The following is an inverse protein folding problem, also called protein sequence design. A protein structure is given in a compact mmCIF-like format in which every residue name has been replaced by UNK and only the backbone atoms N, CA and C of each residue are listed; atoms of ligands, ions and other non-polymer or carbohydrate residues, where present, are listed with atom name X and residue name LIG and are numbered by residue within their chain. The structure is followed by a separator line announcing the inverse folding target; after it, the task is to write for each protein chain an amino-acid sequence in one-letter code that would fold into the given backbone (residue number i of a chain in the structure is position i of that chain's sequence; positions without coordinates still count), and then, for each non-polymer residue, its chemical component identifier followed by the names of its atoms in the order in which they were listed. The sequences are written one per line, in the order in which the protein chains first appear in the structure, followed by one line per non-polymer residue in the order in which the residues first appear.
data_IF_955421067020
#
_entry.id   IF_955421067020
#
_cell.length_a   1.000
_cell.length_b   1.000
_cell.length_c   1.000
_cell.angle_alpha   90.00
_cell.angle_beta   90.00
_cell.angle_gamma   90.00
#
_symmetry.space_group_name_H-M   'P 1'
#
loop_
_entity.id
_entity.type
_entity.pdbx_description
1 polymer ?
#
# COMPACT_ATOMS: atom_id res chain seq x y z
N UNK A 1 19.70 -32.81 13.73
CA UNK A 1 20.45 -31.43 14.16
C UNK A 1 19.84 -30.52 12.83
N UNK A 2 19.34 -29.56 13.01
CA UNK A 2 19.18 -28.55 11.65
C UNK A 2 20.55 -28.24 11.30
N UNK A 3 20.86 -28.30 9.72
CA UNK A 3 22.22 -27.85 9.05
C UNK A 3 21.80 -26.44 8.89
N UNK A 4 22.33 -25.41 10.07
CA UNK A 4 22.15 -23.57 9.73
C UNK A 4 22.57 -23.21 8.55
N UNK A 5 24.50 -23.98 7.62
CA UNK A 5 24.21 -23.48 6.59
C UNK A 5 23.79 -23.37 5.46
N UNK A 6 22.88 -24.78 5.67
CA UNK A 6 22.01 -25.23 3.91
C UNK A 6 20.57 -24.44 4.49
N UNK A 7 20.22 -23.81 5.78
CA UNK A 7 19.01 -23.23 5.67
C UNK A 7 19.41 -21.86 5.16
N UNK A 8 20.60 -21.29 5.41
CA UNK A 8 20.86 -19.95 5.05
C UNK A 8 21.46 -20.05 3.73
N UNK A 9 21.84 -21.08 3.08
CA UNK A 9 21.60 -20.84 1.66
C UNK A 9 20.51 -20.94 1.19
N UNK A 10 19.09 -21.68 1.63
CA UNK A 10 18.06 -21.55 0.78
C UNK A 10 17.24 -20.14 0.91
N UNK A 11 17.51 -19.45 2.31
CA UNK A 11 16.86 -18.22 2.47
C UNK A 11 17.24 -17.53 1.98
N UNK A 12 18.45 -17.45 1.66
CA UNK A 12 18.98 -15.92 0.64
C UNK A 12 19.16 -16.37 -0.93
N UNK A 13 19.45 -17.65 -1.68
CA UNK A 13 18.87 -18.03 -2.92
C UNK A 13 16.95 -17.34 -2.86
N UNK A 14 16.19 -17.82 -2.76
CA UNK A 14 14.83 -17.62 -2.67
C UNK A 14 14.66 -16.29 -2.66
N UNK A 15 15.40 -15.11 -1.64
CA UNK A 15 15.28 -14.01 -1.44
C UNK A 15 15.88 -13.50 -3.21
N UNK A 16 17.21 -13.39 -3.35
CA UNK A 16 17.56 -12.77 -4.07
C UNK A 16 17.14 -13.44 -5.59
N UNK A 17 16.54 -14.52 -5.67
CA UNK A 17 15.68 -15.08 -6.66
C UNK A 17 14.42 -14.53 -6.91
N UNK A 18 13.82 -14.00 -5.68
CA UNK A 18 12.30 -13.64 -6.18
C UNK A 18 12.41 -12.48 -7.39
N UNK A 19 10.94 -12.42 -8.02
CA UNK A 19 10.81 -11.40 -9.11
C UNK A 19 9.68 -10.83 -8.84
N UNK A 20 9.62 -10.03 -8.11
CA UNK A 20 8.53 -9.05 -7.23
C UNK A 20 7.60 -8.03 -8.07
N UNK A 21 6.45 -8.55 -9.25
CA UNK A 21 6.09 -8.47 -10.44
C UNK A 21 4.70 -7.27 -9.65
N UNK A 22 4.27 -5.94 -9.83
CA UNK A 22 3.61 -5.24 -9.78
C UNK A 22 2.04 -6.05 -10.61
N UNK A 23 0.80 -7.10 -10.20
CA UNK A 23 0.28 -7.25 -11.10
C UNK A 23 -1.37 -6.60 -10.88
N UNK A 24 -1.31 -6.06 -10.31
CA UNK A 24 -2.51 -5.07 -10.23
C UNK A 24 -3.11 -4.15 -8.59
N UNK A 25 -4.08 -3.94 -8.54
CA UNK A 25 -4.77 -2.97 -7.35
C UNK A 25 -6.03 -3.56 -7.24
N UNK A 26 -6.45 -3.89 -5.80
CA UNK A 26 -7.36 -4.37 -6.23
C UNK A 26 -8.00 -4.08 -4.24
N UNK A 27 -9.11 -4.11 -3.76
CA UNK A 27 -9.56 -3.89 -2.28
C UNK A 27 -9.09 -5.03 -1.49
N UNK A 28 -8.50 -4.69 -0.21
CA UNK A 28 -8.09 -5.04 0.53
C UNK A 28 -8.55 -6.45 1.39
N UNK A 29 -10.26 -6.10 1.11
CA UNK A 29 -10.76 -7.39 1.49
C UNK A 29 -11.07 -8.53 0.96
N UNK A 30 -10.62 -8.08 -0.34
CA UNK A 30 -11.11 -9.07 -1.11
C UNK A 30 -9.55 -10.27 -1.61
N UNK A 31 -8.47 -9.75 -1.00
CA UNK A 31 -7.09 -10.31 -1.66
C UNK A 31 -6.27 -10.56 -0.54
N UNK A 32 -6.27 -9.80 0.55
CA UNK A 32 -5.42 -9.47 1.76
C UNK A 32 -6.26 -11.02 2.39
N UNK A 33 -4.83 -12.02 2.81
CA UNK A 33 -5.43 -13.12 3.51
C UNK A 33 -5.86 -12.93 5.08
N UNK A 34 -7.45 -13.28 5.53
CA UNK A 34 -8.03 -12.83 6.51
C UNK A 34 -8.61 -11.65 7.05
N UNK A 35 -8.50 -10.46 5.62
CA UNK A 35 -9.06 -9.46 6.02
C UNK A 35 -10.67 -9.46 6.13
N UNK A 36 -11.28 -8.72 6.40
CA UNK A 36 -12.74 -8.36 6.89
C UNK A 36 -13.10 -6.80 7.38
N UNK A 37 -14.26 -6.98 7.50
CA UNK A 37 -14.86 -4.98 7.83
C UNK A 37 -14.25 -4.84 8.74
N UNK A 38 -14.59 -5.54 9.97
CA UNK A 38 -13.88 -5.34 11.54
C UNK A 38 -12.70 -5.60 11.78
N UNK A 39 -11.58 -5.74 11.12
CA UNK A 39 -9.80 -6.22 11.06
C UNK A 39 -9.54 -4.55 10.45
N UNK A 40 -8.59 -4.10 11.41
CA UNK A 40 -7.53 -3.08 10.62
C UNK A 40 -6.75 -3.06 10.66
N UNK A 41 -5.62 -3.45 10.25
CA UNK A 41 -4.43 -3.56 9.96
C UNK A 41 -3.34 -2.78 10.34
N UNK A 42 -1.74 -2.61 11.06
CA UNK A 42 -1.71 -1.76 11.08
C UNK A 42 0.44 -2.08 10.95
N UNK A 43 1.09 -1.14 11.11
CA UNK A 43 2.50 -1.54 10.98
C UNK A 43 2.60 -1.93 12.11
N UNK A 44 3.75 -3.34 11.89
CA UNK A 44 5.00 -3.28 13.00
C UNK A 44 4.63 -4.83 14.18
N UNK A 45 4.83 -5.12 15.15
CA UNK A 45 4.53 -6.45 15.77
C UNK A 45 2.87 -6.06 16.35
N UNK A 46 2.53 -7.09 17.12
CA UNK A 46 1.19 -6.50 17.96
C UNK A 46 0.98 -5.97 19.05
N UNK A 47 0.11 -4.76 18.71
CA UNK A 47 -0.07 -3.93 19.63
C UNK A 47 -1.45 -3.66 19.67
N UNK A 48 -1.82 -3.28 21.04
CA UNK A 48 -3.37 -2.54 21.37
C UNK A 48 -3.10 -1.76 21.50
N UNK A 49 -4.57 -0.66 21.73
CA UNK A 49 -5.02 0.44 21.38
C UNK A 49 -4.03 1.35 22.98
N UNK A 50 -3.90 0.65 23.49
CA UNK A 50 -3.20 1.32 25.15
C UNK A 50 -2.36 1.80 24.87
N UNK A 51 -1.55 0.77 23.71
CA UNK A 51 -0.11 1.17 23.33
C UNK A 51 0.11 1.50 22.67
N UNK A 52 -0.44 2.11 21.40
CA UNK A 52 -0.26 2.67 20.34
C UNK A 52 -0.02 3.82 20.48
N UNK A 53 0.94 4.75 19.51
CA UNK A 53 1.48 5.92 19.56
C UNK A 53 0.38 6.94 18.87
N UNK A 54 0.33 8.29 19.45
CA UNK A 54 -0.63 9.02 19.21
C UNK A 54 -0.92 8.92 17.34
N UNK A 55 0.19 8.94 16.44
CA UNK A 55 -0.20 9.09 15.13
C UNK A 55 -0.56 7.55 14.75
N UNK A 56 -0.15 6.81 15.18
CA UNK A 56 -1.18 5.40 15.38
C UNK A 56 -2.38 5.34 15.32
N UNK A 57 -2.75 5.95 16.56
CA UNK A 57 -3.88 6.03 16.72
C UNK A 57 -4.94 6.99 16.14
N UNK A 58 -4.39 8.03 15.71
CA UNK A 58 -4.98 8.47 14.56
C UNK A 58 -5.66 8.29 13.25
N UNK A 59 -4.60 7.28 13.14
CA UNK A 59 -4.39 6.68 11.82
C UNK A 59 -5.87 5.58 11.77
N UNK A 60 -5.88 4.84 12.72
CA UNK A 60 -6.93 3.75 13.27
C UNK A 60 -8.34 4.83 13.37
N UNK A 61 -7.76 5.83 13.79
CA UNK A 61 -9.53 6.53 14.04
C UNK A 61 -9.85 7.05 12.42
N UNK A 62 -9.23 7.79 11.58
CA UNK A 62 -9.43 8.10 10.79
C UNK A 62 -9.67 6.81 9.81
N UNK A 63 -9.09 5.87 9.96
CA UNK A 63 -9.59 4.70 8.77
C UNK A 63 -10.81 4.27 8.97
N UNK A 64 -11.63 4.45 10.24
CA UNK A 64 -12.78 4.05 11.02
C UNK A 64 -13.78 5.06 10.11
N UNK A 65 -13.36 6.23 10.10
CA UNK A 65 -14.18 7.18 9.49
C UNK A 65 -14.06 7.33 7.86
N UNK A 66 -12.82 6.60 7.49
CA UNK A 66 -12.95 6.21 6.07
C UNK A 66 -14.16 5.47 5.89
N UNK A 67 -14.23 4.26 6.60
CA UNK A 67 -14.81 2.94 6.35
C UNK A 67 -16.36 3.51 6.85
N UNK A 68 -16.78 5.02 7.35
CA UNK A 68 -17.85 5.26 7.69
C UNK A 68 -18.59 4.29 8.94
N UNK A 69 -17.61 3.92 9.58
CA UNK A 69 -17.94 3.08 10.63
C UNK A 69 -17.87 3.93 11.95
N UNK A 70 -17.51 4.96 12.20
CA UNK A 70 -17.50 6.09 13.08
C UNK A 70 -17.36 7.64 12.23
N UNK A 71 -18.68 8.27 13.10
CA UNK A 71 -18.26 9.76 12.61
C UNK A 71 -16.95 10.61 13.36
N UNK A 72 -16.75 10.35 14.29
CA UNK A 72 -15.54 11.04 15.20
C UNK A 72 -14.69 10.05 15.82
N UNK A 73 -13.79 11.15 16.35
CA UNK A 73 -12.50 10.04 17.54
C UNK A 73 -13.55 9.30 18.42
N UNK A 74 -14.63 9.75 18.99
CA UNK A 74 -15.07 9.58 20.45
C UNK A 74 -15.59 8.11 19.91
N UNK A 75 -16.54 7.95 18.78
CA UNK A 75 -17.17 7.17 18.07
C UNK A 75 -16.14 5.90 17.57
N UNK A 76 -15.10 6.24 17.19
CA UNK A 76 -14.17 4.94 16.51
C UNK A 76 -13.14 4.77 17.84
N UNK A 77 -12.35 4.99 18.83
CA UNK A 77 -12.33 4.78 19.66
C UNK A 77 -12.81 3.77 20.77
N UNK A 78 -14.32 3.89 20.96
CA UNK A 78 -15.30 3.38 21.42
C UNK A 78 -15.37 2.08 20.72
N UNK A 79 -15.09 1.96 19.26
CA UNK A 79 -15.58 0.79 19.07
C UNK A 79 -14.18 -0.26 18.61
N UNK A 80 -13.00 0.49 19.01
CA UNK A 80 -11.72 -0.46 19.19
C UNK A 80 -11.51 -0.52 20.31
N UNK A 81 -12.11 0.24 21.99
CA UNK A 81 -11.45 -0.30 22.91
C UNK A 81 -12.56 -1.00 23.52
N UNK A 82 -13.69 -1.58 23.06
CA UNK A 82 -14.70 -2.29 22.88
C UNK A 82 -14.70 -3.25 22.58
N UNK A 83 -13.91 -3.49 21.56
CA UNK A 83 -13.17 -4.80 21.04
C UNK A 83 -14.08 -5.38 19.57
N UNK A 84 -15.05 -4.18 19.11
CA UNK A 84 -16.03 -4.93 18.03
C UNK A 84 -15.07 -4.64 16.69
N UNK A 85 -13.53 -4.08 16.82
CA UNK A 85 -12.38 -3.82 15.84
C UNK A 85 -11.51 -4.43 16.39
N UNK A 86 -10.85 -5.35 15.77
CA UNK A 86 -9.56 -6.20 15.73
C UNK A 86 -8.50 -5.19 15.15
N UNK A 87 -7.04 -5.56 15.67
CA UNK A 87 -6.08 -4.93 15.57
C UNK A 87 -5.12 -5.94 14.83
N UNK A 88 -4.23 -5.56 13.94
CA UNK A 88 -3.31 -7.08 13.34
C UNK A 88 -2.03 -6.69 12.65
N UNK A 89 -0.98 -7.21 13.04
CA UNK A 89 -0.09 -6.87 11.85
C UNK A 89 -0.03 -6.53 10.61
N UNK A 90 0.15 -6.24 9.79
CA UNK A 90 0.02 -6.17 8.26
C UNK A 90 0.77 -7.79 7.81
N UNK A 91 2.03 -7.44 8.58
CA UNK A 91 3.15 -8.94 8.29
C UNK A 91 2.60 -10.43 8.48
N UNK A 92 1.26 -10.55 9.44
CA UNK A 92 0.36 -11.39 9.75
C UNK A 92 -0.29 -11.98 8.78
N UNK A 93 -0.39 -10.72 7.71
CA UNK A 93 -1.29 -10.95 6.56
C UNK A 93 -0.80 -10.71 5.27
N UNK A 94 0.51 -11.18 4.95
CA UNK A 94 0.84 -10.69 3.90
C UNK A 94 1.22 -9.64 3.41
N UNK A 95 0.83 -8.81 3.93
CA UNK A 95 0.81 -6.71 3.43
C UNK A 95 2.10 -6.54 4.30
N UNK A 96 1.90 -4.36 4.10
CA UNK A 96 3.15 -3.72 4.34
C UNK A 96 2.47 -2.80 4.51
N UNK A 97 2.44 -1.86 5.27
CA UNK A 97 2.24 -0.50 5.33
C UNK A 97 2.83 0.66 5.79
N UNK A 98 3.61 1.93 5.12
CA UNK A 98 4.59 2.54 5.87
C UNK A 98 3.93 3.43 6.92
N UNK A 99 5.09 3.67 7.95
CA UNK A 99 4.63 4.65 8.89
C UNK A 99 3.34 3.86 9.92
N UNK A 100 2.39 4.63 10.03
CA UNK A 100 1.41 4.03 10.74
C UNK A 100 1.07 2.80 9.93
N UNK A 101 0.81 2.59 8.92
CA UNK A 101 0.26 1.21 8.07
C UNK A 101 -0.98 0.74 8.31
N UNK A 102 -1.65 1.64 8.29
CA UNK A 102 -3.21 1.73 8.58
C UNK A 102 -3.73 1.16 7.40
N UNK A 103 -4.62 0.09 7.02
CA UNK A 103 -5.08 -0.62 6.27
C UNK A 103 -6.25 -1.21 6.65
N UNK A 104 -7.80 -0.43 6.05
CA UNK A 104 -9.02 -1.00 6.01
C UNK A 104 -9.31 -1.89 4.97
N UNK A 105 -10.76 -2.34 5.26
CA UNK A 105 -11.65 -3.58 4.28
C UNK A 105 -11.56 -2.92 3.09
N UNK A 106 -11.90 -2.12 3.09
CA UNK A 106 -12.53 -1.21 1.53
C UNK A 106 -11.03 -0.02 0.94
N UNK A 107 -10.25 -0.21 1.17
CA UNK A 107 -8.92 0.19 0.98
C UNK A 107 -8.46 -0.67 -0.03
N UNK A 108 -8.44 0.60 -1.01
CA UNK A 108 -7.56 -0.24 -2.26
C UNK A 108 -5.86 -0.58 -1.91
N UNK A 109 -5.33 -1.75 -2.59
CA UNK A 109 -3.71 -2.28 -2.32
C UNK A 109 -3.44 -2.60 -3.22
N UNK A 110 -1.86 -2.73 -3.62
CA UNK A 110 -1.12 -2.86 -4.75
C UNK A 110 -0.95 -4.31 -4.04
N UNK A 111 -1.02 -5.23 -5.37
CA UNK A 111 -1.10 -6.71 -5.21
C UNK A 111 0.46 -6.92 -5.98
N UNK A 112 1.96 -7.25 -5.34
CA UNK A 112 2.44 -7.67 -5.77
C UNK A 112 2.68 -9.23 -5.68
N UNK A 113 3.32 -10.24 -7.06
CA UNK A 113 3.08 -11.57 -6.85
C UNK A 113 4.25 -11.73 -7.51
N UNK A 114 5.13 -12.79 -6.58
CA UNK A 114 6.73 -13.21 -6.53
C UNK A 114 6.45 -14.65 -7.96
N UNK A 115 6.43 -13.97 -9.05
CA UNK A 115 6.63 -14.86 -9.84
C UNK A 115 7.47 -16.04 -9.94
N UNK A 116 8.41 -15.69 -9.37
CA UNK A 116 9.35 -17.40 -8.96
C UNK A 116 8.88 -18.18 -7.88
N UNK A 117 8.23 -17.68 -6.98
CA UNK A 117 7.89 -19.06 -5.84
C UNK A 117 6.24 -18.58 -5.45
N UNK A 118 5.52 -17.76 -6.55
CA UNK A 118 4.01 -17.56 -6.25
C UNK A 118 3.57 -16.92 -5.27
N UNK A 119 4.16 -16.96 -4.41
CA UNK A 119 3.78 -15.79 -3.32
C UNK A 119 3.40 -14.94 -3.64
N UNK A 120 2.44 -14.07 -2.36
CA UNK A 120 1.69 -12.83 -2.72
C UNK A 120 2.48 -11.68 -1.51
N UNK A 121 2.27 -10.16 -1.63
CA UNK A 121 2.22 -9.65 -0.84
C UNK A 121 1.48 -8.22 -1.25
N UNK A 122 1.22 -7.41 -0.37
CA UNK A 122 -0.12 -5.97 -0.48
C UNK A 122 0.47 -5.15 0.27
N UNK A 123 0.02 -4.03 -0.58
CA UNK A 123 0.65 -2.74 0.28
C UNK A 123 -0.50 -1.24 0.19
N UNK A 124 -1.05 -0.73 0.87
CA UNK A 124 -1.67 0.32 0.38
C UNK A 124 -1.41 1.38 -0.59
N UNK A 125 -2.46 2.46 -0.34
CA UNK A 125 -2.26 3.12 -2.04
C UNK A 125 -1.04 4.48 -1.30
N UNK A 126 -0.22 4.97 -2.21
CA UNK A 126 0.74 6.41 -1.08
C UNK A 126 -0.45 7.79 -1.02
N UNK A 127 -0.32 8.44 -0.26
CA UNK A 127 -1.21 9.59 -0.19
C UNK A 127 0.00 10.67 -0.58
N UNK A 128 1.45 10.66 -0.32
CA UNK A 128 1.58 11.20 -0.65
C UNK A 128 2.55 12.25 1.13
N UNK A 129 2.81 13.94 0.76
CA UNK A 129 3.57 14.29 1.69
C UNK A 129 2.70 15.09 2.13
N UNK A 130 2.31 15.69 3.60
CA UNK A 130 2.01 16.68 4.13
C UNK A 130 0.76 16.02 5.03
N UNK A 131 -0.26 16.57 5.40
CA UNK A 131 -1.21 15.78 5.66
C UNK A 131 -1.70 14.87 5.80
N UNK A 132 -1.92 13.89 6.34
CA UNK A 132 -1.75 12.28 5.73
C UNK A 132 -2.40 11.21 6.39
N UNK A 133 -3.01 10.06 6.40
CA UNK A 133 -3.92 8.99 6.77
C UNK A 133 -2.49 8.26 7.78
N UNK A 134 -1.35 8.39 7.03
CA UNK A 134 -0.27 7.32 7.47
C UNK A 134 0.46 8.09 8.41
N UNK A 135 0.62 9.71 8.71
CA UNK A 135 0.88 10.03 10.00
C UNK A 135 0.08 10.58 10.95
N UNK A 136 -0.62 9.84 11.27
CA UNK A 136 -1.92 10.01 11.64
C UNK A 136 -3.18 10.99 11.58
N UNK A 137 -3.26 11.81 10.77
CA UNK A 137 -4.16 12.97 10.21
C UNK A 137 -5.14 12.38 9.75
N UNK A 138 -6.74 12.84 10.61
CA UNK A 138 -8.02 12.70 9.74
C UNK A 138 -8.95 13.38 9.70
N UNK A 139 -8.37 14.66 9.41
CA UNK A 139 -8.90 16.42 8.99
C UNK A 139 -10.31 15.27 7.69
N UNK A 140 -11.40 15.83 7.30
CA UNK A 140 -11.87 16.11 6.28
C UNK A 140 -11.64 16.05 4.80
N UNK A 141 -10.08 17.27 4.57
CA UNK A 141 -9.66 16.94 3.26
C UNK A 141 -8.86 15.59 3.13
N UNK A 142 -8.40 15.32 4.41
CA UNK A 142 -7.15 13.58 4.18
C UNK A 142 -8.31 12.67 4.00
N UNK A 143 -9.54 12.58 4.56
CA UNK A 143 -10.86 11.79 4.29
C UNK A 143 -11.05 11.82 3.04
N UNK A 144 -11.24 12.97 2.15
CA UNK A 144 -11.68 13.21 1.23
C UNK A 144 -10.65 12.62 0.19
N UNK A 145 -9.55 13.07 0.00
CA UNK A 145 -8.60 12.45 -0.51
C UNK A 145 -8.60 10.97 -0.80
N UNK A 146 -8.67 10.53 0.25
CA UNK A 146 -8.42 8.72 0.46
C UNK A 146 -9.72 8.53 -0.15
N UNK A 147 -10.89 9.04 -0.39
CA UNK A 147 -12.08 8.21 -1.09
C UNK A 147 -11.62 8.49 -2.85
N UNK A 148 -10.95 9.93 -2.77
CA UNK A 148 -10.20 9.73 -3.97
C UNK A 148 -9.72 9.21 -4.82
N UNK A 149 -8.50 8.62 -4.16
CA UNK A 149 -7.56 8.03 -3.95
C UNK A 149 -8.07 6.27 -4.01
N UNK A 150 -9.48 5.93 -3.50
CA UNK A 150 -9.90 4.49 -3.49
C UNK A 150 -11.25 4.44 -5.04
N UNK A 151 -11.33 5.67 -5.12
CA UNK A 151 -12.59 5.04 -5.75
C UNK A 151 -12.61 5.56 -7.43
N UNK A 152 -11.47 6.93 -7.71
CA UNK A 152 -10.77 7.22 -8.72
C UNK A 152 -9.61 6.77 -9.41
N UNK A 153 -8.88 6.65 -7.88
CA UNK A 153 -7.17 6.60 -8.77
C UNK A 153 -6.86 5.18 -8.34
N UNK A 154 -7.45 4.24 -7.36
CA UNK A 154 -7.05 2.86 -7.28
C UNK A 154 -8.17 2.51 -8.98
N UNK A 155 -8.75 2.42 -9.14
CA UNK A 155 -10.04 1.36 -9.94
C UNK A 155 -9.52 2.49 -11.68
N UNK A 156 -8.87 2.97 -11.85
CA UNK A 156 -8.03 3.22 -12.59
C UNK A 156 -6.90 2.82 -12.91
N UNK A 157 -5.99 2.88 -11.85
CA UNK A 157 -4.68 2.06 -11.64
C UNK A 157 -5.15 0.61 -11.58
N UNK A 158 -5.70 0.38 -11.36
CA UNK A 158 -6.65 -1.45 -12.02
C UNK A 158 -6.46 -1.99 -12.73
N UNK A 159 -7.50 -0.91 -13.55
CA UNK A 159 -7.97 -0.69 -15.03
C UNK A 159 -6.56 -1.45 -15.88
N UNK A 160 -5.45 0.24 -15.60
CA UNK A 160 -4.02 0.51 -16.95
C UNK A 160 -3.50 -0.74 -16.26
N UNK A 161 -3.42 -1.37 -14.90
CA UNK A 161 -2.15 -2.60 -14.77
C UNK A 161 -3.24 -4.21 -15.97
N UNK A 162 -4.26 -4.22 -16.05
CA UNK A 162 -4.59 -5.23 -16.96
C UNK A 162 -4.53 -5.58 -18.43
N UNK A 163 -4.09 -4.22 -18.58
CA UNK A 163 -3.56 -3.34 -20.36
C UNK A 163 -2.08 -3.95 -20.31
N UNK A 164 -1.23 -4.25 -18.86
CA UNK A 164 -0.14 -4.76 -19.35
C UNK A 164 0.04 -6.40 -18.88
N UNK A 165 0.80 -6.85 -20.44
CA UNK A 165 0.74 -8.21 -20.33
C UNK A 165 1.71 -9.09 -19.09
N UNK A 166 2.56 -8.15 -19.04
CA UNK A 166 3.47 -8.75 -17.85
C UNK A 166 3.17 -8.25 -16.56
N UNK A 167 2.62 -7.02 -16.49
CA UNK A 167 3.00 -6.16 -15.47
C UNK A 167 3.76 -5.45 -15.39
N UNK A 168 4.07 -4.82 -13.90
CA UNK A 168 5.23 -3.66 -14.04
C UNK A 168 6.81 -4.83 -12.74
N UNK A 169 7.44 -5.04 -13.52
CA UNK A 169 8.97 -5.64 -12.85
C UNK A 169 9.50 -5.16 -11.60
N UNK A 170 8.88 -4.90 -10.33
CA UNK A 170 9.58 -3.92 -8.91
C UNK A 170 11.03 -4.13 -9.26
N UNK A 171 11.30 -5.42 -9.20
CA UNK A 171 13.32 -5.58 -9.08
C UNK A 171 14.03 -5.08 -10.29
N UNK A 172 13.20 -4.85 -11.29
CA UNK A 172 13.65 -4.01 -12.27
C UNK A 172 13.95 -2.59 -12.63
N UNK A 173 12.71 -2.14 -11.65
CA UNK A 173 12.41 -0.94 -11.63
C UNK A 173 13.27 0.11 -10.28
N UNK A 174 13.26 -0.91 -9.02
CA UNK A 174 14.30 -0.73 -8.25
C UNK A 174 15.52 -0.42 -9.00
N UNK A 175 16.42 -1.74 -9.31
CA UNK A 175 17.62 -1.42 -10.20
C UNK A 175 18.01 -0.51 -10.80
N UNK A 176 17.03 -0.06 -11.74
CA UNK A 176 17.42 1.31 -12.48
C UNK A 176 17.23 2.47 -11.38
N UNK A 177 16.22 2.69 -10.94
CA UNK A 177 16.50 3.91 -9.67
C UNK A 177 17.37 4.31 -8.72
N UNK A 178 18.13 2.64 -8.14
CA UNK A 178 19.75 3.20 -7.80
C UNK A 178 20.58 3.08 -8.64
N UNK A 179 20.65 3.15 -10.04
CA UNK A 179 22.06 3.60 -10.62
C UNK A 179 21.12 5.23 -10.75
N UNK A 180 19.98 5.63 -10.75
CA UNK A 180 19.80 7.30 -10.33
C UNK A 180 19.59 7.59 -9.27
N UNK A 181 20.07 7.41 -8.31
CA UNK A 181 20.59 7.57 -6.90
C UNK A 181 19.79 7.76 -5.79
N UNK A 182 18.51 6.55 -6.41
CA UNK A 182 17.41 6.38 -5.03
C UNK A 182 18.08 5.11 -4.55
N UNK A 183 17.27 5.02 -3.22
CA UNK A 183 17.95 4.10 -2.32
C UNK A 183 16.94 3.24 -1.79
N UNK A 184 14.83 3.62 -2.38
CA UNK A 184 14.03 2.44 -2.30
C UNK A 184 13.50 2.89 -1.11
N UNK A 185 13.65 3.69 -0.25
CA UNK A 185 13.10 4.12 1.20
C UNK A 185 13.02 5.52 1.41
N UNK A 186 13.73 6.26 1.85
CA UNK A 186 13.49 7.24 2.17
C UNK A 186 13.86 7.98 0.47
N UNK A 187 14.15 7.99 -0.41
CA UNK A 187 14.66 8.24 -1.86
C UNK A 187 14.14 7.81 -2.70
N UNK A 188 12.60 7.98 -3.55
CA UNK A 188 12.14 7.36 -4.17
C UNK A 188 11.63 8.09 -5.66
N UNK A 189 12.73 9.48 -5.68
CA UNK A 189 12.28 10.00 -6.75
C UNK A 189 12.31 9.72 -8.41
N UNK A 190 13.30 8.94 -8.76
CA UNK A 190 13.78 8.66 -9.93
C UNK A 190 12.98 7.01 -9.82
N UNK A 191 12.39 6.06 -9.01
CA UNK A 191 11.47 5.17 -8.96
C UNK A 191 10.29 5.75 -9.11
N UNK A 192 10.29 6.43 -8.54
CA UNK A 192 8.55 7.42 -8.83
C UNK A 192 8.43 8.10 -10.23
N UNK A 193 8.99 8.37 -10.57
CA UNK A 193 9.31 8.80 -11.74
C UNK A 193 9.04 7.67 -13.02
N UNK A 194 9.98 6.50 -12.81
CA UNK A 194 9.92 5.42 -13.60
C UNK A 194 8.70 5.01 -13.88
N UNK A 195 8.08 4.69 -12.17
CA UNK A 195 7.07 3.99 -12.22
C UNK A 195 5.54 4.96 -13.43
N UNK A 196 5.89 5.93 -12.64
CA UNK A 196 4.61 7.24 -13.74
C UNK A 196 4.86 7.16 -14.84
N UNK A 197 6.01 7.06 -15.56
CA UNK A 197 6.13 6.79 -16.99
C UNK A 197 6.10 5.92 -17.44
N UNK A 198 6.03 4.61 -16.92
CA UNK A 198 5.61 2.91 -17.32
C UNK A 198 4.29 3.26 -16.87
N UNK A 199 3.93 3.42 -16.08
CA UNK A 199 1.98 3.58 -15.86
C UNK A 199 1.46 4.26 -17.26
N UNK A 200 2.11 5.37 -17.54
CA UNK A 200 1.55 6.88 -17.98
C UNK A 200 0.42 6.36 -19.16
N UNK A 201 1.38 5.36 -20.48
CA UNK A 201 0.68 5.05 -21.57
C UNK A 201 -0.57 4.05 -21.00
N UNK A 202 -0.59 3.10 -20.10
CA UNK A 202 -1.93 2.22 -19.83
C UNK A 202 -2.71 2.58 -18.99
N UNK A 203 -2.46 4.02 -18.11
CA UNK A 203 -3.37 5.04 -17.46
C UNK A 203 -4.51 5.69 -18.90
N UNK A 204 -3.57 6.20 -19.65
CA UNK A 204 -4.24 7.08 -21.13
C UNK A 204 -5.19 5.95 -21.74
N UNK A 205 -4.56 4.60 -22.15
CA UNK A 205 -5.46 3.77 -22.66
C UNK A 205 -6.83 3.22 -21.74
N UNK A 206 -6.80 2.79 -20.56
CA UNK A 206 -7.71 2.72 -19.57
C UNK A 206 -9.03 3.75 -18.96
N UNK A 207 -8.73 5.36 -19.51
CA UNK A 207 -9.11 6.07 -18.88
C UNK A 207 -10.23 6.47 -19.64
N UNK A 208 -11.74 6.77 -19.16
CA UNK A 208 -12.48 7.32 -20.19
C UNK A 208 -12.79 8.78 -20.20
N UNK A 209 -12.20 9.35 -19.11
CA UNK A 209 -11.86 11.02 -18.89
C UNK A 209 -10.71 11.38 -18.97
N UNK A 210 -10.13 11.83 -20.14
CA UNK A 210 -8.81 12.59 -19.77
C UNK A 210 -8.53 13.19 -18.58
N UNK A 211 -9.33 13.89 -18.05
CA UNK A 211 -9.22 15.12 -17.07
C UNK A 211 -8.88 14.30 -15.61
N UNK A 212 -9.41 13.08 -16.01
CA UNK A 212 -9.28 11.89 -14.88
C UNK A 212 -7.65 11.02 -14.77
N UNK A 213 -7.76 10.77 -16.00
CA UNK A 213 -6.32 10.46 -16.45
C UNK A 213 -5.01 11.57 -15.55
N UNK A 214 -5.79 12.79 -16.20
CA UNK A 214 -4.27 13.87 -16.41
C UNK A 214 -4.15 13.74 -14.42
N UNK A 215 -5.27 13.89 -13.88
CA UNK A 215 -5.30 14.16 -12.00
C UNK A 215 -4.71 12.97 -11.75
N UNK A 216 -4.75 11.54 -12.04
CA UNK A 216 -3.77 10.50 -11.76
C UNK A 216 -2.46 10.99 -11.91
N UNK A 217 -2.08 11.04 -13.44
CA UNK A 217 -0.48 11.05 -13.77
C UNK A 217 -0.42 12.05 -12.74
N UNK A 218 -0.67 13.46 -12.94
CA UNK A 218 -0.39 14.59 -12.10
C UNK A 218 0.11 13.88 -10.54
N UNK A 219 -1.05 13.42 -9.66
CA UNK A 219 -1.09 12.91 -8.37
C UNK A 219 0.48 12.15 -8.11
N UNK A 220 0.63 11.10 -9.44
CA UNK A 220 1.87 10.25 -9.84
C UNK A 220 2.99 10.91 -9.23
N UNK A 221 3.18 11.83 -10.48
CA UNK A 221 4.50 12.89 -10.58
C UNK A 221 4.82 13.69 -9.91
N UNK A 222 3.79 14.62 -8.73
CA UNK A 222 3.84 15.15 -7.75
C UNK A 222 4.61 14.37 -6.60
N UNK A 223 3.80 13.79 -6.55
CA UNK A 223 4.60 12.24 -5.24
C UNK A 223 5.73 11.76 -5.59
N UNK A 224 6.59 12.05 -4.67
CA UNK A 224 8.26 11.66 -5.00
C UNK A 224 7.85 10.30 -4.06
N UNK A 225 7.29 9.49 -3.14
CA UNK A 225 6.78 8.72 -2.82
C UNK A 225 5.91 7.37 -3.49
N UNK A 226 5.47 7.71 -4.69
CA UNK A 226 4.49 7.07 -5.31
C UNK A 226 4.57 5.95 -5.56
N UNK A 227 6.07 5.64 -5.73
CA UNK A 227 6.56 3.53 -5.88
C UNK A 227 6.90 3.49 -4.57
N UNK A 228 6.66 4.24 -3.52
CA UNK A 228 7.22 3.21 -2.58
C UNK A 228 6.58 2.12 -1.22
N UNK A 229 5.02 2.51 -1.92
CA UNK A 229 4.18 0.83 -1.52
C UNK A 229 4.75 0.07 -2.09
N UNK A 230 4.43 0.11 -3.81
CA UNK A 230 4.86 -1.10 -3.95
C UNK A 230 6.12 -1.51 -4.11
N UNK A 231 7.12 -1.08 -3.68
CA UNK A 231 8.53 -0.93 -3.54
C UNK A 231 8.88 -1.88 -2.10
N UNK A 232 7.87 -1.40 -1.56
CA UNK A 232 8.11 -1.83 -0.15
C UNK A 232 7.47 -3.33 0.31
N UNK A 233 6.45 -3.96 -0.57
CA UNK A 233 5.54 -4.96 -0.82
C UNK A 233 6.58 -6.04 -1.80
N UNK A 234 7.30 -5.97 -2.35
CA UNK A 234 8.55 -6.08 -3.53
C UNK A 234 9.35 -7.08 -3.01
#
# INVERSE_FOLDING_TARGET
MVDFDKANEIAVERMTAARPILKGVATARDVIPGMHDKLLLHAGPPITWERASGPMRGALIGGLIFEGLASDEAEAEKLITSGEIELSPCHEHSSVGPMAGVTTASMKVYEIENVTHGNKAYSNLNEGYGKVLRYGAYSEEVIKKLHWMNDVMGPLLAEALTMSEDGIDIRALLAESLHMGDEGHNRNKAGSILYTTKLAPLITAAADDKHEAAAVLQFLGDNALSVLNPVMAA
#
